data_IF_355937861789
#
_entry.id   IF_355937861789
#
_cell.length_a   1.000
_cell.length_b   1.000
_cell.length_c   1.000
_cell.angle_alpha   90.00
_cell.angle_beta   90.00
_cell.angle_gamma   90.00
#
_symmetry.space_group_name_H-M   'P 1'
#
loop_
_entity.id
_entity.type
_entity.pdbx_description
1 polymer ?
#
# COMPACT_ATOMS: atom_id res chain seq x y z
N UNK A 1 -72.19 -16.94 -35.13
CA UNK A 1 -71.21 -15.82 -35.13
C UNK A 1 -70.87 -15.99 -34.17
N UNK A 2 -69.31 -15.89 -34.44
CA UNK A 2 -68.28 -16.34 -32.80
C UNK A 2 -67.14 -15.50 -33.81
N UNK A 3 -66.72 -14.17 -33.40
CA UNK A 3 -65.73 -12.89 -33.74
C UNK A 3 -64.69 -13.91 -32.52
N UNK A 4 -63.34 -13.54 -33.43
CA UNK A 4 -62.02 -14.59 -32.85
C UNK A 4 -61.33 -13.38 -32.68
N UNK A 5 -61.03 -12.92 -31.37
CA UNK A 5 -60.29 -11.84 -31.11
C UNK A 5 -58.68 -12.23 -30.74
N UNK A 6 -57.90 -11.74 -32.09
CA UNK A 6 -56.36 -12.46 -32.14
C UNK A 6 -55.42 -11.14 -30.96
N UNK A 7 -54.83 -11.96 -29.98
CA UNK A 7 -53.68 -10.93 -29.16
C UNK A 7 -52.56 -10.57 -29.88
N UNK A 8 -52.33 -9.07 -29.60
CA UNK A 8 -50.66 -9.03 -30.44
C UNK A 8 -49.53 -9.75 -29.57
N UNK A 9 -48.58 -10.55 -30.20
CA UNK A 9 -47.75 -10.73 -30.23
C UNK A 9 -46.63 -9.81 -29.39
N UNK A 10 -46.30 -9.58 -27.81
CA UNK A 10 -45.36 -8.56 -28.04
C UNK A 10 -44.07 -9.21 -27.80
N UNK A 11 -43.11 -8.06 -28.58
CA UNK A 11 -41.54 -8.46 -29.15
C UNK A 11 -41.11 -8.57 -27.52
N UNK A 12 -40.57 -9.39 -27.33
CA UNK A 12 -39.40 -9.29 -25.77
C UNK A 12 -38.13 -9.41 -26.95
N UNK A 13 -37.74 -8.05 -26.08
CA UNK A 13 -36.57 -7.69 -26.25
C UNK A 13 -35.56 -8.37 -25.05
N UNK A 14 -34.79 -9.31 -25.77
CA UNK A 14 -33.77 -9.75 -24.74
C UNK A 14 -32.63 -8.83 -24.68
N UNK A 15 -32.65 -7.76 -23.40
CA UNK A 15 -31.73 -7.04 -23.07
C UNK A 15 -30.20 -8.08 -22.82
N UNK A 16 -29.73 -7.76 -23.45
CA UNK A 16 -28.25 -8.81 -23.67
C UNK A 16 -27.11 -8.42 -22.39
N UNK A 17 -27.06 -9.24 -20.88
CA UNK A 17 -26.66 -8.54 -19.65
C UNK A 17 -24.57 -9.14 -20.17
N UNK A 18 -24.51 -7.47 -20.17
CA UNK A 18 -23.21 -7.82 -20.73
C UNK A 18 -22.86 -8.11 -19.20
N UNK A 19 -22.12 -8.88 -18.59
CA UNK A 19 -21.50 -9.16 -17.12
C UNK A 19 -20.26 -8.03 -17.44
N UNK A 20 -20.45 -7.72 -16.29
CA UNK A 20 -19.00 -7.17 -15.84
C UNK A 20 -17.71 -8.01 -16.08
N UNK A 21 -16.60 -8.08 -16.36
CA UNK A 21 -15.42 -8.77 -16.52
C UNK A 21 -14.96 -8.74 -15.29
N UNK A 22 -15.18 -10.00 -14.81
CA UNK A 22 -14.83 -10.31 -13.80
C UNK A 22 -13.46 -10.64 -14.11
N UNK A 23 -12.56 -9.83 -13.06
CA UNK A 23 -11.17 -9.89 -13.08
C UNK A 23 -10.61 -11.23 -12.80
N UNK A 24 -9.66 -12.09 -13.54
CA UNK A 24 -9.29 -13.21 -12.73
C UNK A 24 -8.91 -13.06 -11.74
N UNK A 25 -8.49 -13.63 -10.61
CA UNK A 25 -7.81 -13.54 -9.32
C UNK A 25 -6.22 -13.68 -9.42
N UNK A 26 -5.65 -14.01 -10.49
CA UNK A 26 -4.37 -13.81 -10.90
C UNK A 26 -3.90 -12.91 -11.65
N UNK A 27 -4.69 -11.68 -12.16
CA UNK A 27 -4.04 -10.65 -12.84
C UNK A 27 -3.33 -10.02 -12.06
N UNK A 28 -1.99 -9.46 -12.51
CA UNK A 28 -1.29 -8.62 -11.61
C UNK A 28 -1.51 -7.50 -11.10
N UNK A 29 -1.52 -6.68 -10.44
CA UNK A 29 -1.87 -5.25 -10.32
C UNK A 29 -0.94 -4.55 -10.01
N UNK A 30 -1.47 -3.33 -10.89
CA UNK A 30 -0.62 -2.24 -11.36
C UNK A 30 -0.17 -1.37 -9.89
N UNK A 31 1.14 -1.56 -9.85
CA UNK A 31 1.40 -1.55 -8.17
C UNK A 31 1.81 0.43 -8.57
N UNK A 32 1.35 1.08 -9.07
CA UNK A 32 1.64 2.70 -9.52
C UNK A 32 0.26 3.31 -8.79
N UNK A 33 -0.34 2.17 -8.53
CA UNK A 33 -1.92 3.21 -7.59
C UNK A 33 -2.03 2.73 -6.55
N UNK A 34 -1.46 3.53 -5.75
CA UNK A 34 -1.34 3.67 -4.19
C UNK A 34 -1.47 4.75 -3.49
N UNK A 35 -2.27 4.80 -2.42
CA UNK A 35 -1.92 6.12 -1.42
C UNK A 35 -1.77 5.90 -0.16
N UNK A 36 -1.58 6.63 0.72
CA UNK A 36 -0.97 6.55 2.08
C UNK A 36 -2.00 7.29 3.00
N UNK A 37 -2.32 6.63 4.08
CA UNK A 37 -3.24 7.00 5.09
C UNK A 37 -2.05 6.71 6.09
N UNK A 38 -2.14 8.39 7.06
CA UNK A 38 -1.96 8.43 8.31
C UNK A 38 -3.18 9.31 9.48
N UNK A 39 -2.85 8.19 10.31
CA UNK A 39 -4.11 8.07 11.21
C UNK A 39 -5.40 8.17 10.71
N UNK A 40 -6.00 7.77 9.34
CA UNK A 40 -6.61 7.82 8.91
C UNK A 40 -7.53 9.21 7.77
N UNK A 41 -5.96 9.81 8.06
CA UNK A 41 -5.78 11.22 6.91
C UNK A 41 -5.42 10.67 5.78
N UNK A 42 -5.62 10.71 4.27
CA UNK A 42 -4.93 10.74 3.09
C UNK A 42 -4.34 12.13 2.98
N UNK A 43 -2.98 10.96 3.01
CA UNK A 43 -1.24 12.12 2.41
C UNK A 43 -1.64 11.50 0.68
N UNK A 44 -1.63 12.66 -0.07
CA UNK A 44 -1.48 12.69 -1.18
C UNK A 44 -0.18 13.17 -1.96
N UNK A 45 0.34 12.61 -3.19
CA UNK A 45 1.22 12.70 -3.70
C UNK A 45 2.46 11.82 -3.42
N UNK A 46 2.40 11.02 -2.62
CA UNK A 46 3.70 9.31 -3.24
C UNK A 46 3.55 8.79 -4.52
N UNK A 47 4.66 8.57 -4.94
CA UNK A 47 5.26 8.41 -6.27
C UNK A 47 5.95 7.05 -5.75
N UNK A 48 6.59 6.74 -4.61
CA UNK A 48 6.95 5.63 -4.34
C UNK A 48 6.83 4.71 -3.11
N UNK A 49 6.82 3.49 -2.99
CA UNK A 49 6.71 2.98 -1.45
C UNK A 49 7.56 1.86 -1.70
N UNK A 50 8.76 1.49 -0.80
CA UNK A 50 9.24 0.49 -0.69
C UNK A 50 9.76 0.33 1.63
N UNK A 51 10.14 -1.22 1.05
CA UNK A 51 10.17 -1.96 2.83
C UNK A 51 9.17 -2.38 3.55
N UNK A 52 7.91 -2.50 2.04
CA UNK A 52 7.03 -3.23 2.96
C UNK A 52 6.85 -5.27 3.04
N UNK A 53 8.00 -5.43 4.59
CA UNK A 53 7.89 -6.33 4.53
C UNK A 53 8.55 -6.90 5.90
N UNK A 54 9.03 -8.43 6.38
CA UNK A 54 9.71 -8.71 7.12
C UNK A 54 10.53 -9.56 6.93
N UNK A 55 11.84 -10.05 7.84
CA UNK A 55 12.49 -11.32 7.67
C UNK A 55 12.19 -11.75 9.56
N UNK A 56 12.32 -13.22 9.30
CA UNK A 56 13.06 -13.69 10.29
C UNK A 56 14.20 -13.65 10.30
N UNK A 57 14.88 -13.70 11.82
CA UNK A 57 15.99 -13.56 11.81
C UNK A 57 16.19 -15.30 12.20
N UNK A 58 17.62 -16.12 11.75
CA UNK A 58 17.25 -17.62 11.73
C UNK A 58 18.72 -17.52 12.83
N UNK A 59 18.53 -18.77 13.21
CA UNK A 59 20.07 -19.13 14.39
C UNK A 59 20.62 -20.49 13.64
N UNK A 60 21.43 -20.59 13.46
CA UNK A 60 22.45 -22.00 13.12
C UNK A 60 22.88 -22.18 14.17
N UNK A 61 21.88 -23.88 14.32
CA UNK A 61 22.29 -24.84 15.44
C UNK A 61 23.35 -25.87 15.00
N UNK A 62 24.80 -25.91 15.07
CA UNK A 62 25.21 -27.63 14.94
C UNK A 62 25.17 -28.28 15.77
N UNK A 63 24.78 -29.99 15.36
CA UNK A 63 24.84 -31.10 16.03
C UNK A 63 25.87 -31.70 15.84
N UNK A 64 26.54 -32.27 16.47
CA UNK A 64 27.73 -33.37 16.87
C UNK A 64 26.97 -34.05 16.06
N UNK A 65 27.61 -35.40 14.83
CA UNK A 65 27.35 -36.35 14.13
C UNK A 65 26.66 -36.05 12.78
N UNK A 66 25.97 -34.63 13.15
CA UNK A 66 25.14 -34.43 11.76
C UNK A 66 26.07 -33.57 10.85
N UNK A 67 26.82 -34.18 9.56
CA UNK A 67 27.67 -34.02 8.78
C UNK A 67 27.08 -33.11 7.16
N UNK A 68 25.36 -33.15 7.25
CA UNK A 68 24.60 -33.02 5.92
C UNK A 68 23.93 -31.80 5.72
N UNK A 69 23.91 -31.03 7.18
CA UNK A 69 23.01 -30.01 7.31
C UNK A 69 23.11 -29.14 8.83
N UNK A 70 22.63 -28.61 8.46
CA UNK A 70 22.63 -27.12 10.12
C UNK A 70 21.84 -27.13 9.97
N UNK A 71 21.03 -27.15 11.52
CA UNK A 71 19.89 -26.77 12.13
C UNK A 71 19.34 -25.20 11.98
N UNK A 72 17.94 -24.76 11.22
CA UNK A 72 17.45 -23.55 11.11
C UNK A 72 16.63 -22.81 11.74
N UNK A 73 16.84 -22.21 13.32
CA UNK A 73 15.77 -22.13 14.17
C UNK A 73 15.33 -20.58 13.97
N UNK A 74 14.25 -20.69 13.43
CA UNK A 74 13.24 -19.13 13.97
C UNK A 74 13.76 -18.37 15.24
N UNK A 75 14.23 -17.08 15.13
CA UNK A 75 14.32 -16.45 16.22
C UNK A 75 13.09 -15.15 16.51
N UNK A 76 13.59 -14.53 15.95
CA UNK A 76 12.33 -13.39 16.07
C UNK A 76 12.41 -12.61 14.55
N UNK A 77 10.91 -11.94 14.32
CA UNK A 77 10.73 -11.02 13.37
C UNK A 77 10.97 -9.82 13.46
N UNK A 78 12.16 -9.30 12.24
CA UNK A 78 12.82 -7.82 12.11
C UNK A 78 11.66 -7.59 11.14
N UNK A 79 10.96 -6.17 11.32
CA UNK A 79 10.67 -5.08 9.92
C UNK A 79 11.39 -4.48 9.57
N UNK A 80 11.21 -4.46 7.99
CA UNK A 80 11.97 -3.52 7.46
C UNK A 80 11.65 -1.80 7.55
N UNK A 81 12.47 -1.24 7.42
CA UNK A 81 11.92 0.22 7.65
C UNK A 81 10.91 0.59 5.53
N UNK A 82 10.01 0.76 6.38
CA UNK A 82 9.08 1.69 4.95
C UNK A 82 10.04 3.26 4.57
N UNK A 83 10.46 3.12 3.32
CA UNK A 83 10.76 4.63 2.22
C UNK A 83 9.79 4.94 1.67
N UNK A 84 9.15 6.06 1.63
CA UNK A 84 8.00 6.80 1.29
C UNK A 84 8.84 7.81 0.30
N UNK A 85 8.17 8.29 -1.13
CA UNK A 85 8.71 9.56 -2.02
C UNK A 85 7.94 10.24 -2.46
N UNK A 86 7.68 10.93 -2.47
CA UNK A 86 7.05 11.79 -3.22
C UNK A 86 7.62 13.19 -3.94
N UNK A 87 7.09 14.10 -4.75
CA UNK A 87 7.17 15.18 -4.97
C UNK A 87 6.74 16.09 -3.86
N UNK A 88 7.99 17.35 -3.91
CA UNK A 88 7.58 18.66 -3.16
C UNK A 88 6.44 19.17 -2.82
N UNK A 89 5.39 18.96 -1.91
CA UNK A 89 4.17 19.47 -1.81
C UNK A 89 4.25 20.92 -0.43
N UNK A 90 2.73 21.41 -1.20
CA UNK A 90 3.03 22.75 -0.41
C UNK A 90 2.77 21.97 1.04
N UNK A 91 1.92 20.83 1.63
CA UNK A 91 1.07 20.16 2.85
C UNK A 91 2.86 20.57 3.71
N UNK A 92 2.88 21.21 4.64
CA UNK A 92 4.27 20.64 5.70
C UNK A 92 3.54 19.58 6.90
N UNK A 93 2.17 19.15 6.97
CA UNK A 93 2.00 18.08 8.02
C UNK A 93 2.84 17.09 8.35
N UNK A 94 3.42 16.57 7.21
CA UNK A 94 4.95 15.47 7.45
C UNK A 94 5.97 15.78 8.19
N UNK A 95 6.50 17.11 8.13
CA UNK A 95 7.87 17.99 8.35
C UNK A 95 7.27 18.09 9.39
N UNK A 96 6.28 18.52 10.28
CA UNK A 96 5.63 18.69 11.54
C UNK A 96 5.75 17.36 12.18
N UNK A 97 5.39 16.46 11.98
CA UNK A 97 5.77 15.17 12.58
C UNK A 97 7.00 15.01 12.75
N UNK A 98 7.82 14.87 11.51
CA UNK A 98 9.32 14.47 11.69
C UNK A 98 9.82 15.38 12.55
N UNK A 99 9.18 16.84 13.05
CA UNK A 99 9.65 17.67 13.91
C UNK A 99 9.71 17.43 15.16
N UNK A 100 8.21 17.30 15.14
CA UNK A 100 8.17 17.07 16.57
C UNK A 100 8.89 16.02 17.57
N UNK A 101 9.97 14.83 16.66
CA UNK A 101 10.44 14.05 17.46
C UNK A 101 11.76 14.64 17.36
N UNK A 102 12.25 15.38 17.07
CA UNK A 102 13.70 16.43 16.73
C UNK A 102 13.72 17.19 18.09
N UNK A 103 12.96 18.11 18.06
CA UNK A 103 12.66 19.19 18.88
C UNK A 103 12.06 18.81 20.40
N UNK A 104 10.79 18.11 20.38
CA UNK A 104 10.65 18.15 21.37
C UNK A 104 10.86 17.15 22.38
N UNK A 105 11.82 16.17 21.99
CA UNK A 105 12.34 15.00 22.10
C UNK A 105 11.31 13.73 22.48
N UNK A 106 10.20 13.93 21.54
CA UNK A 106 8.62 13.06 21.78
C UNK A 106 8.61 12.92 20.14
N UNK A 107 8.88 11.59 20.11
CA UNK A 107 8.64 10.30 19.43
C UNK A 107 6.91 10.11 19.34
N UNK A 108 6.17 10.98 18.26
CA UNK A 108 5.04 10.82 17.76
C UNK A 108 4.64 9.38 17.16
N UNK A 109 4.03 8.63 17.89
CA UNK A 109 3.69 7.33 16.97
C UNK A 109 2.43 8.01 15.75
N UNK A 110 2.23 7.54 14.90
CA UNK A 110 0.86 6.89 14.02
C UNK A 110 0.73 5.50 13.39
N UNK A 111 -0.80 5.40 13.04
CA UNK A 111 -0.79 4.59 12.59
C UNK A 111 -0.90 4.71 10.80
N UNK A 112 0.01 4.06 10.06
CA UNK A 112 0.24 4.37 8.69
C UNK A 112 -0.35 3.32 7.65
N UNK A 113 -1.32 3.35 6.97
CA UNK A 113 -1.79 2.43 6.11
C UNK A 113 -1.16 3.02 4.35
N UNK A 114 -0.93 1.82 4.03
CA UNK A 114 -0.73 2.06 2.63
C UNK A 114 -1.13 1.12 2.18
N UNK A 115 -2.52 1.73 0.96
CA UNK A 115 -3.50 1.31 -0.13
C UNK A 115 -3.21 1.08 -1.24
N UNK A 116 -3.13 -0.36 -1.99
CA UNK A 116 -3.28 -0.65 -3.45
C UNK A 116 -4.71 -0.33 -4.01
N UNK A 117 -4.75 0.42 -4.79
CA UNK A 117 -6.28 0.06 -5.34
C UNK A 117 -5.97 0.03 -6.48
N UNK A 118 -7.34 -0.77 -7.43
CA UNK A 118 -7.48 -0.91 -8.91
C UNK A 118 -9.06 -0.35 -9.40
N UNK A 119 -9.25 -0.60 -10.47
CA UNK A 119 -10.33 0.58 -11.03
C UNK A 119 -10.63 -0.49 -12.16
N UNK A 120 -11.71 -1.06 -11.77
CA UNK A 120 -12.81 -1.72 -12.62
C UNK A 120 -13.90 -0.83 -13.20
N UNK A 121 -13.99 -0.48 -14.74
CA UNK A 121 -14.63 -0.02 -14.80
C UNK A 121 -14.55 1.92 -14.53
N UNK A 122 -15.76 2.00 -13.83
CA UNK A 122 -15.22 3.42 -13.31
C UNK A 122 -15.06 3.50 -11.86
N UNK A 123 -15.67 2.55 -11.23
CA UNK A 123 -15.31 1.86 -9.80
C UNK A 123 -13.71 1.61 -9.83
N UNK A 124 -13.49 2.19 -8.10
CA UNK A 124 -12.29 2.58 -7.67
C UNK A 124 -12.21 1.48 -6.65
N UNK A 125 -11.41 0.12 -6.42
CA UNK A 125 -11.28 -0.70 -5.72
C UNK A 125 -10.42 -1.38 -4.55
N UNK A 126 -10.40 -0.87 -3.42
CA UNK A 126 -9.10 -1.28 -2.20
C UNK A 126 -8.85 -2.71 -2.51
N UNK A 127 -7.96 -3.18 -3.10
CA UNK A 127 -7.55 -4.17 -3.22
C UNK A 127 -6.55 -5.20 -2.51
N UNK A 128 -5.78 -4.00 -1.36
CA UNK A 128 -4.77 -4.62 -0.43
C UNK A 128 -4.12 -3.77 0.40
N UNK A 129 -4.29 -3.21 2.06
CA UNK A 129 -3.99 -3.01 3.17
C UNK A 129 -2.61 -3.49 3.37
N UNK A 130 -1.84 -2.76 3.16
CA UNK A 130 -0.69 -3.23 4.58
C UNK A 130 -1.05 -1.67 5.72
N UNK A 131 -0.81 -2.30 7.14
CA UNK A 131 -1.37 -1.36 8.35
C UNK A 131 0.18 -1.53 8.97
N UNK A 132 0.74 -0.13 9.07
CA UNK A 132 2.09 -0.14 9.96
C UNK A 132 1.56 0.06 11.04
N UNK A 133 1.72 -0.60 12.22
CA UNK A 133 1.62 -0.21 13.50
C UNK A 133 2.48 0.63 14.41
N UNK A 134 2.22 1.58 14.93
CA UNK A 134 2.68 2.46 15.80
C UNK A 134 4.20 3.48 14.94
N UNK A 135 4.12 3.76 13.43
CA UNK A 135 4.94 3.96 12.78
C UNK A 135 5.68 5.39 12.98
N UNK A 136 6.26 5.80 12.73
CA UNK A 136 7.30 7.07 13.49
C UNK A 136 8.39 7.78 12.45
N UNK A 137 8.72 8.51 11.85
CA UNK A 137 9.66 9.02 11.10
C UNK A 137 11.05 9.17 11.85
N UNK A 138 11.80 8.47 11.13
CA UNK A 138 13.12 7.65 11.54
C UNK A 138 14.38 8.74 10.60
N UNK A 139 13.95 9.23 9.26
CA UNK A 139 14.58 9.60 8.18
C UNK A 139 13.76 10.47 7.36
N UNK A 140 14.42 11.75 7.30
CA UNK A 140 13.64 12.60 5.98
C UNK A 140 14.87 13.52 5.64
N UNK A 141 14.28 13.24 4.23
CA UNK A 141 15.66 13.59 3.00
C UNK A 141 14.87 14.55 2.57
N UNK A 142 15.05 16.15 2.42
CA UNK A 142 14.50 17.49 1.66
C UNK A 142 15.63 16.85 -0.05
N UNK A 143 13.67 17.92 -0.79
CA UNK A 143 14.62 17.60 -2.02
C UNK A 143 15.76 18.32 -2.65
N UNK A 144 16.78 17.62 -3.34
CA UNK A 144 17.88 18.07 -4.40
C UNK A 144 17.65 19.29 -5.02
N UNK A 145 17.87 20.64 -4.44
CA UNK A 145 17.41 21.57 -5.76
C UNK A 145 18.78 21.95 -6.30
N UNK A 146 18.42 22.10 -7.94
CA UNK A 146 19.37 22.25 -8.79
C UNK A 146 18.97 23.20 -9.75
N UNK A 147 19.49 24.74 -10.33
CA UNK A 147 18.73 25.30 -10.91
C UNK A 147 18.39 25.16 -11.97
N UNK A 148 19.68 24.32 -12.55
CA UNK A 148 19.87 23.55 -14.14
C UNK A 148 18.97 22.36 -14.40
N UNK A 149 17.95 22.13 -13.36
CA UNK A 149 17.88 20.64 -13.59
C UNK A 149 15.82 20.62 -13.91
N UNK A 150 15.67 19.67 -14.81
CA UNK A 150 14.20 20.10 -15.70
C UNK A 150 13.47 19.01 -14.27
N UNK A 151 14.30 17.69 -13.46
CA UNK A 151 13.94 16.97 -12.75
C UNK A 151 12.80 17.76 -11.39
N UNK A 152 11.81 17.12 -10.89
CA UNK A 152 11.01 17.35 -9.97
C UNK A 152 11.84 16.75 -8.73
N UNK A 153 11.71 18.06 -7.83
CA UNK A 153 12.41 17.84 -6.43
C UNK A 153 11.33 16.80 -5.79
N UNK A 154 11.81 15.74 -5.31
CA UNK A 154 11.57 14.80 -4.71
C UNK A 154 12.53 14.67 -3.06
N UNK A 155 11.20 14.73 -2.34
CA UNK A 155 10.84 14.24 -0.71
C UNK A 155 11.34 13.07 -0.70
N UNK A 156 11.74 12.16 0.73
CA UNK A 156 12.27 11.35 0.86
C UNK A 156 11.77 11.18 2.95
N UNK A 157 11.10 10.07 3.06
CA UNK A 157 11.04 9.49 4.04
C UNK A 157 10.92 8.48 4.50
N UNK A 158 11.73 7.81 6.00
CA UNK A 158 12.20 6.82 6.14
C UNK A 158 11.00 6.39 7.32
N UNK A 159 9.95 5.54 7.77
CA UNK A 159 9.49 5.48 8.80
C UNK A 159 9.81 3.81 8.97
N UNK A 160 9.93 3.99 10.49
CA UNK A 160 10.01 2.45 11.39
C UNK A 160 8.47 2.15 11.83
N UNK A 161 8.67 0.78 12.38
CA UNK A 161 7.26 0.87 12.94
C UNK A 161 7.22 -0.99 13.82
N UNK A 162 6.31 -0.98 14.46
CA UNK A 162 6.55 -2.13 15.32
C UNK A 162 5.67 -3.68 14.74
N UNK A 163 4.82 -3.52 13.62
CA UNK A 163 4.63 -4.29 12.81
C UNK A 163 4.11 -3.89 11.43
N UNK A 164 3.59 -4.91 10.76
CA UNK A 164 3.03 -4.75 9.45
C UNK A 164 1.61 -5.95 9.23
N UNK A 165 0.58 -5.63 9.20
CA UNK A 165 -0.42 -6.56 9.09
C UNK A 165 -1.18 -6.22 7.35
N UNK A 166 -0.96 -7.35 6.80
CA UNK A 166 -2.06 -7.45 4.91
C UNK A 166 -3.38 -7.33 5.60
N UNK A 167 -4.15 -6.78 4.71
CA UNK A 167 -6.04 -7.05 4.62
C UNK A 167 -6.03 -6.66 3.23
N UNK A 168 -6.65 -7.79 2.91
CA UNK A 168 -7.66 -8.10 1.52
C UNK A 168 -8.91 -7.24 1.58
N UNK A 169 -8.73 -6.50 0.55
CA UNK A 169 -10.25 -5.70 0.12
C UNK A 169 -11.52 -6.39 -0.18
#
# INVERSE_FOLDING_TARGET
MAQSDSLPTGNVTTRSSTSPKTRMMDDPIPAFRFRVEIDGIIEAGFTECKGLGFRWKVMQVKEGGVNNYVHQLPERVEYSKVTLKRGVALSTALWEWCRQGMYDGRVVRRNVSIILFDRVGEEILEVKRWDLQGAYPVNWKGANLKADSKRVAIETLELAHHGVTLNEG
#
